data_IF_281544021884
#
_entry.id   IF_281544021884
#
_cell.length_a   1.000
_cell.length_b   1.000
_cell.length_c   1.000
_cell.angle_alpha   90.00
_cell.angle_beta   90.00
_cell.angle_gamma   90.00
#
_symmetry.space_group_name_H-M   'P 1'
#
loop_
_entity.id
_entity.type
_entity.pdbx_description
1 polymer ?
#
# COMPACT_ATOMS: atom_id res chain seq x y z
N UNK A 1 4.53 5.70 8.38
CA UNK A 1 3.94 4.95 7.83
C UNK A 1 3.42 3.63 8.13
N UNK A 2 2.52 2.91 7.63
CA UNK A 2 1.51 2.15 8.25
C UNK A 2 1.14 0.75 6.81
N UNK A 3 1.23 -0.06 7.31
CA UNK A 3 1.44 -1.22 6.45
C UNK A 3 -0.39 -1.54 5.76
N UNK A 4 -0.98 -1.37 6.45
CA UNK A 4 -2.58 -1.23 6.20
C UNK A 4 -3.69 -0.17 6.33
N UNK A 5 -4.37 0.52 5.90
CA UNK A 5 -5.56 1.19 6.23
C UNK A 5 -6.86 0.94 4.81
N UNK A 6 -7.70 0.04 5.47
CA UNK A 6 -8.77 -0.16 4.12
C UNK A 6 -10.31 0.16 4.85
N UNK A 7 -10.65 0.13 6.23
CA UNK A 7 -12.15 -0.32 6.36
C UNK A 7 -12.18 -0.11 7.88
N UNK A 8 -13.38 0.01 8.07
CA UNK A 8 -14.24 -0.06 9.15
C UNK A 8 -13.83 -0.95 10.50
N UNK A 9 -13.39 -2.47 9.97
CA UNK A 9 -12.89 -2.98 10.79
C UNK A 9 -11.81 -4.22 9.99
N UNK A 10 -10.96 -4.62 10.53
CA UNK A 10 -10.38 -5.19 9.84
C UNK A 10 -10.01 -6.59 10.55
N UNK A 11 -10.20 -7.73 9.77
CA UNK A 11 -10.32 -9.25 10.42
C UNK A 11 -8.89 -9.90 9.84
N UNK A 12 -7.85 -10.30 10.18
CA UNK A 12 -6.91 -10.84 9.87
C UNK A 12 -7.04 -12.11 10.02
N UNK A 13 -7.21 -13.07 8.62
CA UNK A 13 -8.12 -14.35 8.91
C UNK A 13 -7.36 -15.18 8.00
N UNK A 14 -7.86 -16.62 8.30
CA UNK A 14 -7.33 -17.64 7.16
C UNK A 14 -5.83 -18.28 6.63
N UNK A 15 -5.08 -18.08 7.80
CA UNK A 15 -3.36 -17.37 7.47
C UNK A 15 -3.06 -16.05 7.11
N UNK A 16 -3.79 -15.09 6.78
CA UNK A 16 -3.11 -13.85 6.54
C UNK A 16 -2.26 -13.33 7.64
N UNK A 17 -1.01 -12.63 6.97
CA UNK A 17 -0.56 -11.81 7.88
C UNK A 17 -0.12 -10.14 7.23
N UNK A 18 -0.06 -9.51 8.96
CA UNK A 18 -0.05 -8.26 8.53
C UNK A 18 0.96 -7.93 9.29
N UNK A 19 2.43 -7.47 8.83
CA UNK A 19 3.81 -7.17 9.57
C UNK A 19 4.30 -5.89 9.05
N UNK A 20 4.42 -4.86 10.20
CA UNK A 20 4.77 -3.68 10.38
C UNK A 20 6.22 -3.76 10.47
N UNK A 21 7.19 -4.91 10.63
CA UNK A 21 8.34 -5.27 10.92
C UNK A 21 9.06 -5.27 9.57
N UNK A 22 10.11 -4.41 9.29
CA UNK A 22 11.28 -4.64 8.03
C UNK A 22 11.65 -5.91 8.17
N UNK A 23 10.65 -6.84 6.69
CA UNK A 23 11.24 -8.08 6.26
C UNK A 23 12.95 -8.14 6.12
N UNK A 24 13.49 -6.83 5.86
CA UNK A 24 14.87 -6.75 5.45
C UNK A 24 15.63 -6.99 6.27
N UNK A 25 16.76 -7.53 5.77
CA UNK A 25 18.29 -7.15 6.19
C UNK A 25 19.16 -5.46 5.95
N UNK A 26 19.68 -4.88 6.43
CA UNK A 26 20.57 -3.72 5.76
C UNK A 26 21.23 -4.29 4.71
N UNK A 27 21.75 -5.45 4.92
CA UNK A 27 22.64 -6.37 3.47
C UNK A 27 22.23 -6.76 2.83
N UNK A 28 20.81 -6.53 2.57
CA UNK A 28 19.56 -6.93 1.37
C UNK A 28 19.48 -5.87 0.86
N UNK A 29 19.55 -4.86 1.44
CA UNK A 29 19.43 -2.94 0.42
C UNK A 29 19.69 -2.14 1.47
N UNK A 30 19.85 -1.16 0.96
CA UNK A 30 20.40 0.30 1.48
C UNK A 30 19.71 0.71 2.51
N UNK A 31 18.55 0.35 2.65
CA UNK A 31 17.27 1.15 3.28
C UNK A 31 16.74 0.08 3.94
N UNK A 32 16.83 -1.21 4.75
CA UNK A 32 16.74 -2.24 5.11
C UNK A 32 17.24 -1.79 6.85
N UNK A 33 16.46 -2.63 7.60
CA UNK A 33 15.95 -2.35 9.23
C UNK A 33 15.85 -0.82 9.13
N UNK A 34 15.04 -0.48 8.59
CA UNK A 34 14.05 0.45 9.10
C UNK A 34 12.98 0.72 10.18
N UNK A 35 12.85 1.51 10.85
CA UNK A 35 11.77 1.66 11.76
C UNK A 35 10.56 0.55 11.52
N UNK A 36 10.09 -0.15 12.73
CA UNK A 36 8.76 -0.65 12.74
C UNK A 36 7.91 0.48 12.63
N UNK A 37 6.72 0.02 11.62
CA UNK A 37 5.77 1.09 11.61
C UNK A 37 4.50 0.20 11.93
N UNK A 38 3.29 1.15 12.06
CA UNK A 38 2.16 0.32 12.19
C UNK A 38 1.76 -0.33 11.75
N UNK A 39 1.39 -2.10 11.79
CA UNK A 39 0.68 -3.39 11.35
C UNK A 39 -0.55 -2.96 10.90
N UNK A 40 -1.44 -3.05 11.38
CA UNK A 40 -3.01 -2.50 10.49
C UNK A 40 -3.70 -1.50 11.38
N UNK A 41 -4.43 -0.71 10.77
CA UNK A 41 -5.02 0.53 11.42
C UNK A 41 -6.57 0.50 10.41
N UNK A 42 -7.37 0.49 11.38
CA UNK A 42 -9.00 0.46 11.07
C UNK A 42 -9.83 1.64 11.69
N UNK A 43 -10.18 2.10 11.28
CA UNK A 43 -11.66 3.32 12.23
C UNK A 43 -12.33 2.61 13.38
N UNK A 44 -12.51 1.69 13.56
CA UNK A 44 -13.59 0.97 14.51
C UNK A 44 -12.73 -0.40 15.14
N UNK A 45 -12.11 -1.53 14.74
CA UNK A 45 -11.26 -2.12 15.02
C UNK A 45 -10.52 -3.38 14.49
N UNK A 46 -9.47 -3.52 15.06
CA UNK A 46 -8.57 -4.29 14.06
C UNK A 46 -8.66 -5.72 15.13
N UNK A 47 -9.01 -6.87 14.52
CA UNK A 47 -8.99 -8.22 15.14
C UNK A 47 -7.95 -9.07 14.32
N UNK A 48 -7.34 -10.16 14.91
CA UNK A 48 -6.53 -11.46 14.59
C UNK A 48 -7.13 -13.03 14.22
N UNK A 49 -7.88 -13.40 13.41
CA UNK A 49 -8.18 -14.93 13.77
C UNK A 49 -6.87 -15.84 14.65
N UNK A 50 -7.39 -17.11 15.10
CA UNK A 50 -6.30 -17.89 15.04
C UNK A 50 -5.40 -18.38 14.17
N UNK A 51 -3.93 -18.25 14.64
CA UNK A 51 -3.08 -18.58 13.18
C UNK A 51 -2.50 -17.81 12.89
N UNK A 52 -3.10 -16.52 12.74
CA UNK A 52 -2.72 -15.57 11.95
C UNK A 52 -1.56 -14.50 12.93
N UNK A 53 -0.80 -13.36 12.23
CA UNK A 53 0.08 -12.87 12.79
C UNK A 53 -0.69 -10.81 12.58
N UNK A 54 -0.53 -10.22 13.39
CA UNK A 54 -0.34 -9.02 13.20
C UNK A 54 0.52 -8.29 13.90
N UNK A 55 1.87 -7.96 13.07
CA UNK A 55 2.94 -7.52 14.09
C UNK A 55 3.49 -5.95 13.20
N UNK A 56 3.91 -5.47 14.66
CA UNK A 56 4.07 -3.68 14.09
C UNK A 56 4.54 -2.90 15.52
N UNK A 57 4.55 -1.49 15.13
CA UNK A 57 5.18 -0.64 16.32
C UNK A 57 4.03 0.62 16.31
N UNK A 58 2.70 0.72 17.18
CA UNK A 58 2.48 -0.36 17.82
C UNK A 58 1.64 -1.39 16.55
N UNK A 59 1.51 -3.08 16.64
CA UNK A 59 0.97 -3.89 15.97
C UNK A 59 -0.18 -3.44 15.28
N UNK A 60 -1.36 -2.85 15.87
CA UNK A 60 -2.59 -2.67 15.71
C UNK A 60 -3.05 -0.57 15.72
N UNK A 61 -3.90 0.20 15.46
CA UNK A 61 -4.17 0.98 15.63
C UNK A 61 -5.90 1.36 15.34
N UNK A 62 -6.07 1.84 16.44
CA UNK A 62 -7.85 2.52 16.23
C UNK A 62 -7.52 3.89 15.50
N UNK A 63 -8.44 4.48 14.62
CA UNK A 63 -8.48 5.66 14.48
C UNK A 63 -9.61 6.29 14.47
N UNK A 64 -9.75 7.33 15.45
CA UNK A 64 -10.94 7.62 15.61
C UNK A 64 -11.95 8.57 15.46
N UNK A 65 -10.95 9.37 14.58
CA UNK A 65 -10.64 10.69 13.68
C UNK A 65 -11.76 10.25 12.70
N UNK A 66 -11.94 9.38 11.83
CA UNK A 66 -12.74 9.60 10.49
C UNK A 66 -12.14 9.48 9.38
N UNK A 67 -12.53 9.46 8.35
CA UNK A 67 -11.58 9.41 6.78
C UNK A 67 -11.06 10.06 6.65
N UNK A 68 -11.14 11.50 7.40
CA UNK A 68 -10.68 12.73 6.31
C UNK A 68 -9.15 12.81 7.47
N UNK A 69 -9.44 12.66 9.03
CA UNK A 69 -8.27 12.36 9.11
C UNK A 69 -7.21 11.04 9.14
N UNK A 70 -8.08 10.39 8.88
CA UNK A 70 -7.48 9.04 7.97
C UNK A 70 -6.28 9.18 6.84
N UNK A 71 -6.89 10.06 6.02
CA UNK A 71 -6.58 10.31 5.14
C UNK A 71 -4.94 11.16 5.46
N UNK A 72 -5.24 12.26 5.90
CA UNK A 72 -4.55 13.41 6.54
C UNK A 72 -3.01 12.32 7.46
N UNK A 73 -3.08 11.80 7.89
CA UNK A 73 -2.15 11.11 8.76
C UNK A 73 -0.94 9.93 8.00
N UNK A 74 -1.50 9.70 6.77
CA UNK A 74 -0.79 9.39 6.11
C UNK A 74 0.04 9.87 4.60
N UNK A 75 -0.58 11.69 4.97
CA UNK A 75 -0.01 12.22 4.10
C UNK A 75 -0.04 12.17 2.57
N UNK A 76 -1.11 11.09 2.25
CA UNK A 76 -0.75 11.03 0.86
C UNK A 76 -1.81 12.52 0.31
N UNK A 77 -2.01 12.74 -0.98
CA UNK A 77 -2.50 13.11 -1.54
C UNK A 77 -3.53 12.52 -2.47
N UNK A 78 -4.02 11.82 -1.96
CA UNK A 78 -5.01 10.92 -3.19
C UNK A 78 -5.62 11.87 -4.07
N UNK A 79 -6.29 13.27 -3.60
CA UNK A 79 -6.79 14.36 -4.29
C UNK A 79 -6.11 14.66 -5.74
N UNK A 80 -4.75 14.53 -5.52
CA UNK A 80 -3.72 14.60 -6.33
C UNK A 80 -3.94 12.24 -7.37
N UNK A 81 -3.10 12.30 -6.55
CA UNK A 81 -3.05 10.74 -6.94
C UNK A 81 -3.89 10.22 -8.18
N UNK A 82 -5.09 10.46 -7.58
CA UNK A 82 -6.66 9.76 -8.29
C UNK A 82 -6.58 10.94 -9.29
N UNK A 83 -6.18 11.92 -9.86
CA UNK A 83 -6.32 12.93 -10.54
C UNK A 83 -6.09 12.28 -11.75
N UNK A 84 -6.83 11.90 -12.57
CA UNK A 84 -6.55 11.30 -14.54
C UNK A 84 -5.58 11.88 -14.89
N UNK A 85 -5.55 13.12 -14.98
CA UNK A 85 -4.23 13.98 -15.50
C UNK A 85 -2.87 13.50 -14.63
N UNK A 86 -2.84 13.54 -13.36
CA UNK A 86 -1.84 12.67 -12.66
C UNK A 86 -0.81 11.57 -13.32
N UNK A 87 0.15 12.02 -13.93
CA UNK A 87 1.60 11.59 -14.49
C UNK A 87 1.51 10.11 -14.15
N UNK A 88 1.65 8.62 -14.70
CA UNK A 88 1.40 7.63 -14.71
C UNK A 88 2.20 6.82 -16.08
N UNK A 89 3.18 5.96 -15.43
CA UNK A 89 3.82 5.04 -16.60
C UNK A 89 3.25 4.30 -17.46
N UNK A 90 1.76 3.54 -17.04
CA UNK A 90 0.86 2.66 -17.95
C UNK A 90 -0.32 3.00 -16.60
N UNK A 91 -1.67 2.97 -18.14
CA UNK A 91 -3.08 2.97 -17.53
C UNK A 91 -3.73 1.81 -18.18
N UNK A 92 -4.27 1.26 -16.67
CA UNK A 92 -4.90 0.17 -17.25
C UNK A 92 -4.55 -1.27 -18.15
N UNK A 93 -3.28 -1.17 -17.86
CA UNK A 93 -2.01 -2.26 -18.63
C UNK A 93 -0.53 -2.22 -17.49
N UNK A 94 -0.29 -3.63 -17.49
CA UNK A 94 1.27 -3.87 -16.88
C UNK A 94 2.17 -3.80 -17.92
N UNK A 95 3.30 -2.98 -17.43
CA UNK A 95 4.44 -2.85 -18.11
C UNK A 95 5.23 -4.84 -18.20
N UNK A 96 5.96 -4.83 -19.64
CA UNK A 96 6.54 -5.97 -19.61
C UNK A 96 7.53 -6.08 -18.58
N UNK A 97 7.52 -6.44 -17.43
CA UNK A 97 8.42 -6.46 -16.02
C UNK A 97 9.61 -7.09 -16.15
N UNK A 98 9.82 -8.03 -17.93
CA UNK A 98 11.74 -8.87 -18.03
C UNK A 98 11.98 -8.11 -18.53
N UNK A 99 11.70 -6.62 -19.06
CA UNK A 99 12.42 -6.12 -20.29
C UNK A 99 12.71 -4.56 -19.37
N UNK A 100 12.07 -4.21 -18.57
CA UNK A 100 12.90 -2.91 -17.81
C UNK A 100 13.61 -3.38 -16.67
N UNK A 101 14.04 -3.09 -15.73
CA UNK A 101 15.38 -3.23 -14.68
C UNK A 101 14.86 -3.92 -13.49
N UNK A 102 15.26 -4.43 -12.70
CA UNK A 102 14.87 -5.46 -11.92
C UNK A 102 14.61 -4.12 -10.50
N UNK A 103 15.66 -3.29 -10.39
CA UNK A 103 15.39 -1.85 -9.61
C UNK A 103 14.29 -0.97 -9.44
N UNK A 104 13.66 -0.93 -11.05
CA UNK A 104 12.89 -0.10 -11.53
C UNK A 104 10.94 -0.20 -10.85
N UNK A 105 10.42 0.63 -10.73
CA UNK A 105 9.04 0.92 -9.87
C UNK A 105 8.13 1.58 -10.62
N UNK A 106 7.61 1.06 -11.76
CA UNK A 106 6.90 1.65 -12.42
C UNK A 106 5.78 2.38 -11.83
N UNK A 107 4.81 3.44 -11.65
CA UNK A 107 4.15 3.99 -11.36
C UNK A 107 2.50 3.23 -12.56
N UNK A 108 1.50 3.02 -11.95
CA UNK A 108 0.45 2.04 -12.86
C UNK A 108 -0.56 2.55 -12.04
N UNK A 109 -1.67 2.97 -13.04
CA UNK A 109 -2.76 3.02 -12.63
C UNK A 109 -3.97 2.28 -13.14
N UNK A 110 -4.58 2.29 -12.42
CA UNK A 110 -6.31 0.93 -12.98
C UNK A 110 -6.94 2.18 -12.48
N UNK A 111 -8.22 1.76 -13.44
CA UNK A 111 -9.80 2.41 -12.59
C UNK A 111 -10.91 1.75 -12.76
N UNK A 112 -11.61 1.79 -11.65
CA UNK A 112 -12.96 1.05 -11.90
C UNK A 112 -12.67 -0.46 -10.89
N UNK A 113 -13.37 -1.38 -10.85
CA UNK A 113 -13.03 -2.69 -10.70
C UNK A 113 -12.23 -3.60 -10.98
N UNK A 114 -11.14 -3.50 -10.03
CA UNK A 114 -10.05 -4.68 -10.91
C UNK A 114 -9.77 -5.78 -10.17
N UNK A 115 -9.97 -6.97 -10.33
CA UNK A 115 -9.52 -8.56 -10.36
C UNK A 115 -8.23 -8.39 -10.57
N UNK A 116 -7.02 -8.43 -9.31
CA UNK A 116 -6.17 -8.61 -9.69
C UNK A 116 -5.57 -9.74 -9.42
N UNK A 117 -5.12 -10.39 -10.65
CA UNK A 117 -4.25 -11.89 -10.99
C UNK A 117 -3.24 -11.73 -11.50
N UNK A 118 -2.02 -10.92 -11.33
CA UNK A 118 -0.98 -10.61 -11.67
C UNK A 118 -0.26 -10.11 -10.83
N UNK A 119 1.25 -10.47 -11.14
CA UNK A 119 2.77 -10.21 -10.12
C UNK A 119 3.49 -9.26 -10.95
N UNK A 120 3.49 -8.12 -9.97
CA UNK A 120 4.15 -6.91 -10.43
C UNK A 120 5.21 -6.40 -9.30
N UNK A 121 5.62 -4.67 -9.49
CA UNK A 121 6.66 -4.00 -8.05
C UNK A 121 5.91 -2.69 -9.18
N UNK A 122 6.41 -1.83 -7.97
CA UNK A 122 6.33 -0.83 -8.41
C UNK A 122 5.39 0.42 -7.16
N UNK A 123 4.47 1.27 -7.97
CA UNK A 123 3.34 1.89 -7.17
C UNK A 123 2.42 1.56 -7.89
N UNK A 124 1.03 0.92 -7.33
CA UNK A 124 0.02 0.47 -8.08
C UNK A 124 -1.16 1.48 -7.46
N UNK A 125 -1.80 2.37 -8.89
CA UNK A 125 -2.81 2.93 -7.56
C UNK A 125 -3.98 2.80 -8.70
N UNK A 126 -4.92 2.22 -7.84
CA UNK A 126 -6.28 1.58 -8.11
C UNK A 126 -7.29 2.84 -8.03
N UNK A 127 -7.96 3.93 -8.82
CA UNK A 127 -9.04 4.09 -8.82
C UNK A 127 -10.22 3.80 -8.85
N UNK A 128 -10.61 2.97 -7.77
CA UNK A 128 -11.86 2.13 -7.59
C UNK A 128 -11.73 1.12 -6.62
N UNK A 129 -12.25 -0.15 -6.83
CA UNK A 129 -12.34 -0.82 -5.91
C UNK A 129 -10.85 -1.99 -6.65
N UNK A 130 -10.43 -2.47 -5.56
CA UNK A 130 -8.70 -3.27 -5.87
C UNK A 130 -9.31 -4.88 -4.99
N UNK A 131 -9.37 -5.65 -5.89
CA UNK A 131 -9.96 -6.83 -5.55
C UNK A 131 -8.87 -7.95 -5.91
N UNK A 132 -7.76 -8.30 -4.62
CA UNK A 132 -6.78 -9.37 -5.47
C UNK A 132 -6.88 -10.98 -4.88
N UNK A 133 -6.81 -11.58 -6.08
CA UNK A 133 -6.93 -12.98 -6.27
C UNK A 133 -5.53 -13.42 -5.42
N UNK A 134 -5.87 -14.88 -4.79
CA UNK A 134 -4.54 -15.80 -4.23
C UNK A 134 -3.34 -15.54 -4.95
N UNK A 135 -3.37 -15.43 -6.64
CA UNK A 135 -2.58 -15.30 -7.56
C UNK A 135 -1.72 -13.70 -7.37
N UNK A 136 -2.19 -12.49 -6.94
CA UNK A 136 -1.30 -11.47 -6.86
C UNK A 136 -0.69 -11.66 -5.90
N UNK A 137 0.60 -10.52 -6.43
CA UNK A 137 1.89 -10.44 -6.13
C UNK A 137 2.42 -8.88 -6.03
N UNK A 138 3.15 -8.25 -5.43
CA UNK A 138 3.24 -7.07 -5.34
C UNK A 138 4.40 -6.93 -4.78
N UNK A 139 5.66 -6.16 -5.25
CA UNK A 139 6.47 -5.87 -4.75
C UNK A 139 6.33 -4.22 -4.29
N UNK A 140 6.39 -3.25 -3.20
CA UNK A 140 6.09 -1.79 -3.68
C UNK A 140 4.77 -1.26 -3.09
N UNK A 141 4.39 -0.12 -3.50
CA UNK A 141 3.05 0.61 -3.01
C UNK A 141 1.87 -0.04 -3.52
N UNK A 142 1.03 -0.56 -2.63
CA UNK A 142 -0.46 -0.76 -3.45
C UNK A 142 -1.68 0.53 -2.94
N UNK A 143 -2.11 1.61 -3.50
CA UNK A 143 -2.90 2.54 -3.14
C UNK A 143 -4.34 2.66 -4.03
N UNK A 144 -5.45 2.35 -2.86
CA UNK A 144 -6.60 2.32 -3.90
C UNK A 144 -7.87 3.25 -3.13
N UNK A 145 -8.69 3.40 -3.99
CA UNK A 145 -9.85 4.27 -3.01
C UNK A 145 -10.49 2.96 -2.41
N UNK A 146 -11.01 2.12 -3.01
CA UNK A 146 -11.70 0.78 -2.02
C UNK A 146 -11.02 -0.16 -2.50
N UNK A 147 -11.00 -1.37 -1.27
CA UNK A 147 -10.63 -2.67 -1.34
C UNK A 147 -11.99 -3.71 -1.14
N UNK A 148 -12.00 -5.04 -1.89
CA UNK A 148 -13.36 -5.57 -2.02
C UNK A 148 -13.21 -6.11 -0.46
N UNK A 149 -14.44 -7.20 -0.31
CA UNK A 149 -14.58 -7.31 1.31
C UNK A 149 -13.64 -8.83 1.71
N UNK A 150 -12.88 -9.13 0.96
CA UNK A 150 -11.34 -10.33 1.05
C UNK A 150 -10.64 -10.22 0.13
N UNK A 151 -8.98 -9.70 0.77
CA UNK A 151 -7.73 -9.24 0.29
C UNK A 151 -7.44 -10.72 0.23
N UNK A 152 -6.55 -11.12 -0.67
CA UNK A 152 -5.66 -12.29 -1.08
C UNK A 152 -4.41 -12.06 -1.66
N UNK A 153 -3.47 -12.93 -1.97
CA UNK A 153 -2.28 -12.89 -2.83
C UNK A 153 -1.35 -12.34 -1.41
N UNK A 154 -0.35 -11.72 -2.24
CA UNK A 154 0.69 -11.34 -1.57
C UNK A 154 1.36 -9.95 -2.01
N UNK A 155 1.68 -9.20 -0.57
CA UNK A 155 2.71 -7.69 -1.09
C UNK A 155 3.83 -7.70 0.12
N UNK A 156 4.93 -7.30 -0.51
CA UNK A 156 5.95 -7.38 -0.05
C UNK A 156 6.43 -5.42 -0.17
N UNK A 157 5.67 -4.48 0.88
CA UNK A 157 5.67 -2.96 0.73
C UNK A 157 4.42 -2.59 1.93
N UNK A 158 3.85 -1.76 0.97
CA UNK A 158 2.63 -1.74 1.79
C UNK A 158 1.41 -1.26 0.82
N UNK A 159 0.19 -1.52 1.50
CA UNK A 159 -1.63 -1.31 0.74
C UNK A 159 -1.84 -0.38 1.57
N UNK A 160 -2.25 0.75 1.17
CA UNK A 160 -3.10 1.56 1.52
C UNK A 160 -4.52 1.80 0.82
N UNK A 161 -5.58 2.10 1.48
CA UNK A 161 -6.72 2.08 1.15
C UNK A 161 -8.17 2.57 1.56
N UNK A 162 -9.55 2.76 1.39
CA UNK A 162 -10.45 3.38 2.13
C UNK A 162 -9.94 5.15 1.82
N UNK A 163 -9.67 5.85 0.81
CA UNK A 163 -9.22 7.15 0.69
C UNK A 163 -9.87 7.86 0.43
N UNK A 164 -11.84 7.83 -0.15
CA UNK A 164 -12.67 8.14 -0.84
C UNK A 164 -14.23 8.28 0.65
N UNK A 165 -13.61 7.93 2.14
CA UNK A 165 -14.53 7.54 2.85
C UNK A 165 -14.53 5.72 3.36
N UNK A 166 -16.01 5.65 3.96
CA UNK A 166 -15.93 4.19 4.28
C UNK A 166 -15.58 3.40 3.21
N UNK A 167 -14.75 2.08 3.14
CA UNK A 167 -15.12 1.11 2.22
C UNK A 167 -16.54 0.71 2.07
N UNK A 168 -16.64 0.68 0.65
CA UNK A 168 -17.18 -0.19 0.67
C UNK A 168 -18.11 -1.33 1.09
N UNK A 169 -17.44 -2.23 2.11
CA UNK A 169 -17.34 -3.23 2.92
C UNK A 169 -16.92 -2.58 4.32
N UNK A 170 -18.04 -2.86 5.45
CA UNK A 170 -17.27 -2.36 6.59
C UNK A 170 -16.83 -3.18 7.32
N UNK A 171 -16.18 -4.18 7.30
CA UNK A 171 -15.13 -5.37 7.25
C UNK A 171 -14.64 -5.83 6.23
N UNK A 172 -12.90 -6.27 6.58
CA UNK A 172 -12.36 -6.49 4.75
C UNK A 172 -11.67 -7.56 5.69
N UNK A 173 -11.81 -8.89 4.96
CA UNK A 173 -11.03 -10.27 5.90
C UNK A 173 -9.61 -10.29 5.03
N UNK A 174 -8.93 -10.26 5.41
CA UNK A 174 -7.16 -10.02 5.09
C UNK A 174 -6.84 -11.68 5.23
N UNK A 175 -6.84 -11.95 3.64
CA UNK A 175 -6.26 -13.60 3.70
C UNK A 175 -5.34 -13.49 2.92
N UNK A 176 -3.81 -12.30 2.97
CA UNK A 176 -2.96 -12.71 2.25
C UNK A 176 -2.32 -11.69 3.18
N UNK A 177 -0.51 -11.91 2.83
CA UNK A 177 0.74 -11.28 3.92
C UNK A 177 0.73 -10.13 3.27
N UNK A 178 0.53 -9.17 4.25
CA UNK A 178 0.94 -7.62 3.75
C UNK A 178 2.22 -8.08 4.60
N UNK A 179 3.75 -7.82 3.89
CA UNK A 179 4.89 -7.17 5.44
C UNK A 179 5.57 -6.27 4.37
N UNK A 180 5.78 -5.69 5.23
CA UNK A 180 6.37 -4.51 5.06
C UNK A 180 7.75 -4.42 4.88
N UNK A 181 8.29 -4.13 3.78
CA UNK A 181 9.71 -3.91 3.36
C UNK A 181 10.16 -2.19 2.64
N UNK A 182 11.27 -1.72 3.42
CA UNK A 182 11.46 -0.82 3.16
C UNK A 182 12.04 -0.09 1.85
N UNK A 183 12.69 -1.11 1.64
CA UNK A 183 13.39 -1.11 0.04
C UNK A 183 12.42 -1.04 -1.08
N UNK A 184 11.40 -2.09 -1.10
CA UNK A 184 10.54 -1.72 -1.99
C UNK A 184 9.43 -0.54 -1.91
N UNK A 185 9.53 0.00 -0.63
CA UNK A 185 8.31 1.23 -0.62
C UNK A 185 9.77 2.00 -0.44
N UNK A 186 10.42 2.81 -0.32
CA UNK A 186 11.43 3.48 -0.94
C UNK A 186 11.69 3.88 -2.25
N UNK A 187 11.67 2.33 -3.36
CA UNK A 187 11.99 2.56 -4.83
C UNK A 187 10.76 2.68 -5.09
N UNK A 188 9.52 2.73 -4.74
CA UNK A 188 8.29 3.07 -5.21
C UNK A 188 8.37 4.18 -4.99
N UNK A 189 8.09 4.99 -3.57
CA UNK A 189 8.35 6.46 -3.45
C UNK A 189 8.78 7.10 -4.35
N UNK A 190 10.50 6.58 -4.71
CA UNK A 190 10.97 7.19 -5.29
C UNK A 190 10.59 7.72 -6.95
N UNK A 191 9.55 6.99 -7.35
CA UNK A 191 9.05 6.98 -8.38
C UNK A 191 7.54 8.06 -8.50
N UNK A 192 7.42 8.56 -7.20
CA UNK A 192 6.54 9.47 -7.44
C UNK A 192 6.98 10.84 -7.28
N UNK A 193 8.39 10.69 -6.21
CA UNK A 193 8.85 11.94 -6.22
C UNK A 193 9.70 12.58 -7.26
N UNK A 194 9.49 12.27 -8.58
CA UNK A 194 9.61 12.78 -9.98
C UNK A 194 8.61 14.01 -10.05
N UNK A 195 8.03 14.52 -9.17
CA UNK A 195 7.00 15.49 -9.48
C UNK A 195 7.14 16.63 -8.62
N UNK A 196 8.44 17.77 -8.50
CA UNK A 196 7.85 18.86 -8.25
C UNK A 196 10.07 19.42 -8.05
N UNK A 197 10.30 19.59 -9.08
CA UNK A 197 11.15 20.73 -9.36
C UNK A 197 10.57 22.53 -9.73
N UNK A 198 9.40 22.66 -8.73
CA UNK A 198 9.37 24.38 -8.42
C UNK A 198 10.65 25.18 -8.59
N UNK A 199 10.03 25.61 -9.57
CA UNK A 199 10.88 26.86 -10.26
C UNK A 199 11.20 27.63 -9.23
N UNK A 200 12.04 27.70 -8.50
CA UNK A 200 13.06 28.68 -7.51
C UNK A 200 12.67 27.78 -5.76
N UNK A 201 12.84 26.85 -5.61
CA UNK A 201 13.23 25.98 -4.53
C UNK A 201 14.42 25.70 -4.34
N UNK A 202 15.53 26.59 -3.76
CA UNK A 202 17.00 26.51 -3.02
C UNK A 202 17.55 25.28 -2.76
N UNK A 203 17.79 24.08 -2.83
CA UNK A 203 18.26 22.99 -2.18
C UNK A 203 19.46 23.91 -1.45
N UNK A 204 19.47 24.50 -0.49
CA UNK A 204 20.30 24.61 0.75
C UNK A 204 20.76 22.91 1.26
N UNK A 205 21.71 22.45 0.63
CA UNK A 205 22.60 20.63 1.57
C UNK A 205 23.28 21.68 2.54
N UNK A 206 23.23 21.39 3.98
CA UNK A 206 24.42 21.47 4.69
C UNK A 206 25.74 20.77 4.60
#
# INVERSE_FOLDING_TARGET
ATVLIAADNIDVDNGGEVHGWDYNSASDCPGGNADDITGAIARVSVSEGSSNDIEGSPESEIWSGGWTEMTDSVGLRWDVLSDPDFPVDHVNSLPDFGAIPPDSFPVIRYTGWVYANFTGRGVLIVDGVFDPSPSFSWDGIVLAEDVDDIIQGYIDGILVAGFEGPNMYSTVDFRTDVNYHSCEVYGANESLSYLELLPNTVFEVN
#
